data_IF_197007764331
#
_entry.id   IF_197007764331
#
_cell.length_a   1.000
_cell.length_b   1.000
_cell.length_c   1.000
_cell.angle_alpha   90.00
_cell.angle_beta   90.00
_cell.angle_gamma   90.00
#
_symmetry.space_group_name_H-M   'P 1'
#
loop_
_entity.id
_entity.type
_entity.pdbx_description
1 polymer ?
#
# COMPACT_ATOMS: atom_id res chain seq x y z
N UNK A 1 -7.03 14.50 8.88
CA UNK A 1 -7.19 14.58 7.51
C UNK A 1 -8.88 14.14 7.42
N UNK A 2 -9.75 15.15 7.11
CA UNK A 2 -10.95 14.69 6.89
C UNK A 2 -11.11 13.61 5.84
N UNK A 3 -11.73 12.88 5.60
CA UNK A 3 -12.40 11.77 5.01
C UNK A 3 -12.78 12.22 3.36
N UNK A 4 -13.44 13.59 3.24
CA UNK A 4 -13.86 14.31 1.94
C UNK A 4 -12.46 15.00 1.11
N UNK A 5 -11.64 15.52 2.09
CA UNK A 5 -10.28 15.75 1.42
C UNK A 5 -9.37 14.86 1.26
N UNK A 6 -9.10 13.61 1.51
CA UNK A 6 -7.98 12.60 1.30
C UNK A 6 -9.04 12.02 -0.16
N UNK A 7 -9.97 11.80 -0.22
CA UNK A 7 -10.52 11.32 -1.60
C UNK A 7 -10.56 12.33 -2.77
N UNK A 8 -10.70 13.71 -2.51
CA UNK A 8 -10.87 14.58 -3.71
C UNK A 8 -9.24 14.88 -3.87
N UNK A 9 -8.18 14.94 -2.76
CA UNK A 9 -6.86 14.61 -3.39
C UNK A 9 -6.43 13.50 -4.41
N UNK A 10 -6.64 12.33 -3.37
CA UNK A 10 -6.64 11.19 -4.27
C UNK A 10 -7.36 10.80 -6.25
N UNK A 11 -8.41 11.49 -6.37
CA UNK A 11 -8.75 11.83 -7.15
C UNK A 11 -8.63 13.23 -8.09
N UNK A 12 -7.90 13.90 -7.69
CA UNK A 12 -7.56 15.50 -8.38
C UNK A 12 -5.64 15.10 -8.68
N UNK A 13 -5.19 15.32 -7.70
CA UNK A 13 -3.28 14.88 -7.07
C UNK A 13 -3.07 13.52 -7.54
N UNK A 14 -3.58 12.79 -7.10
CA UNK A 14 -3.36 11.14 -6.87
C UNK A 14 -4.23 10.68 -8.28
N UNK A 15 -4.58 11.64 -9.48
CA UNK A 15 -5.16 10.71 -10.21
C UNK A 15 -5.08 9.68 -10.91
N UNK A 16 -3.60 9.19 -11.46
CA UNK A 16 -3.21 8.39 -12.17
C UNK A 16 -3.31 6.98 -11.56
N UNK A 17 -2.68 6.75 -10.23
CA UNK A 17 -2.66 5.63 -9.96
C UNK A 17 -3.79 5.35 -9.03
N UNK A 18 -4.86 5.99 -8.73
CA UNK A 18 -6.23 5.93 -8.76
C UNK A 18 -7.31 5.18 -9.95
N UNK A 19 -6.83 5.84 -10.55
CA UNK A 19 -7.92 5.07 -11.97
C UNK A 19 -6.80 3.71 -12.47
N UNK A 20 -5.78 3.97 -12.48
CA UNK A 20 -5.21 2.24 -12.43
C UNK A 20 -5.85 1.25 -11.33
N UNK A 21 -5.89 1.46 -10.39
CA UNK A 21 -6.36 1.11 -9.07
C UNK A 21 -8.02 0.82 -9.29
N UNK A 22 -8.40 1.46 -9.86
CA UNK A 22 -9.84 1.33 -10.07
C UNK A 22 -10.16 0.35 -11.15
N UNK A 23 -9.38 0.80 -12.24
CA UNK A 23 -9.25 -0.95 -13.34
C UNK A 23 -9.39 -2.28 -12.95
N UNK A 24 -7.94 -2.23 -12.20
CA UNK A 24 -7.64 -3.12 -11.49
C UNK A 24 -8.64 -3.53 -10.05
N UNK A 25 -8.98 -2.90 -9.65
CA UNK A 25 -10.60 -3.34 -8.56
C UNK A 25 -11.40 -3.78 -9.27
N UNK A 26 -12.30 -3.27 -10.35
CA UNK A 26 -13.19 -3.67 -11.10
C UNK A 26 -12.82 -5.08 -11.61
N UNK A 27 -11.16 -4.77 -12.45
CA UNK A 27 -11.21 -6.39 -13.56
C UNK A 27 -10.94 -7.52 -12.46
N UNK A 28 -10.71 -7.39 -10.97
CA UNK A 28 -10.32 -8.39 -9.82
C UNK A 28 -11.65 -8.78 -9.04
N UNK A 29 -12.16 -7.22 -8.22
CA UNK A 29 -13.24 -8.40 -7.37
C UNK A 29 -14.27 -7.57 -8.11
N UNK A 30 -15.17 -7.13 -9.20
CA UNK A 30 -15.80 -7.37 -9.80
C UNK A 30 -16.32 -8.59 -10.43
N UNK A 31 -15.21 -9.45 -11.39
CA UNK A 31 -15.46 -10.57 -11.56
C UNK A 31 -16.04 -11.91 -10.93
N UNK A 32 -17.35 -12.47 -10.94
CA UNK A 32 -17.89 -12.94 -9.91
C UNK A 32 -17.12 -14.31 -9.75
N UNK A 33 -15.91 -15.22 -10.27
CA UNK A 33 -15.26 -16.05 -9.99
C UNK A 33 -14.50 -15.51 -8.96
N UNK A 34 -13.78 -14.30 -8.46
CA UNK A 34 -12.67 -14.29 -7.87
C UNK A 34 -13.22 -13.96 -6.23
N UNK A 35 -11.88 -15.13 -5.27
CA UNK A 35 -12.24 -14.39 -3.75
C UNK A 35 -11.71 -13.20 -3.39
N UNK A 36 -12.13 -12.06 -3.91
CA UNK A 36 -11.98 -11.18 -3.00
C UNK A 36 -13.17 -10.28 -2.41
N UNK A 37 -12.91 -10.21 -1.11
CA UNK A 37 -13.58 -9.17 -0.29
C UNK A 37 -13.29 -8.03 0.44
N UNK A 38 -14.17 -7.36 1.04
CA UNK A 38 -13.70 -5.85 1.11
C UNK A 38 -13.23 -5.99 2.95
N UNK A 39 -11.74 -5.45 3.01
CA UNK A 39 -11.22 -5.73 4.32
C UNK A 39 -11.69 -4.11 5.18
N UNK A 40 -12.22 -4.11 6.23
CA UNK A 40 -12.28 -3.36 7.06
C UNK A 40 -10.81 -2.73 7.97
N UNK A 41 -10.21 -1.42 7.47
CA UNK A 41 -9.03 -1.38 8.22
C UNK A 41 -9.40 -1.58 9.97
N UNK A 42 -8.53 -1.30 10.55
CA UNK A 42 -8.66 -1.57 12.06
C UNK A 42 -8.43 -0.30 12.53
N UNK A 43 -7.88 1.02 12.14
CA UNK A 43 -7.85 2.46 12.26
C UNK A 43 -8.81 3.01 11.80
N UNK A 44 -9.07 4.04 12.44
CA UNK A 44 -10.29 5.48 11.85
C UNK A 44 -9.98 5.84 10.40
N UNK A 45 -8.74 6.08 10.17
CA UNK A 45 -8.22 7.06 9.22
C UNK A 45 -7.75 6.00 8.45
N UNK A 46 -7.55 4.88 7.84
CA UNK A 46 -7.12 3.73 7.13
C UNK A 46 -8.38 3.64 6.34
N UNK A 47 -9.57 3.79 7.22
CA UNK A 47 -11.50 3.47 6.65
C UNK A 47 -11.11 4.30 5.21
N UNK A 48 -10.63 5.27 5.22
CA UNK A 48 -10.61 6.11 4.08
C UNK A 48 -10.25 5.63 2.89
N UNK A 49 -9.30 4.89 2.89
CA UNK A 49 -8.87 3.54 1.74
C UNK A 49 -9.54 2.86 1.46
N UNK A 50 -9.66 2.12 0.38
CA UNK A 50 -10.63 0.79 -0.32
C UNK A 50 -9.28 -0.37 -0.22
N UNK A 51 -9.50 -0.88 0.92
CA UNK A 51 -8.87 -2.20 1.33
C UNK A 51 -9.81 -3.50 1.02
N UNK A 52 -8.97 -4.14 0.12
CA UNK A 52 -9.54 -5.45 -0.55
C UNK A 52 -8.56 -6.35 -0.30
N UNK A 53 -9.25 -7.60 -0.27
CA UNK A 53 -7.92 -9.04 0.51
C UNK A 53 -8.57 -9.63 -1.10
N UNK A 54 -7.29 -10.01 -2.06
CA UNK A 54 -7.43 -11.05 -3.47
C UNK A 54 -6.38 -12.10 -2.87
N UNK A 55 -6.52 -12.99 -3.76
CA UNK A 55 -5.65 -14.26 -3.93
C UNK A 55 -4.38 -14.49 -4.64
N UNK A 56 -3.87 -13.27 -4.83
CA UNK A 56 -2.62 -13.24 -5.33
C UNK A 56 -1.52 -13.63 -4.11
N UNK A 57 -0.26 -14.58 -4.11
CA UNK A 57 0.08 -14.94 -3.03
C UNK A 57 1.35 -13.67 -3.13
N UNK A 58 2.23 -13.45 -1.93
CA UNK A 58 3.16 -12.12 -2.26
C UNK A 58 2.85 -11.33 -3.19
N UNK A 59 1.43 -10.94 -3.29
CA UNK A 59 1.23 -9.71 -4.19
C UNK A 59 0.26 -8.63 -3.30
N UNK A 60 0.92 -8.01 -2.71
CA UNK A 60 -0.07 -6.95 -1.66
C UNK A 60 0.74 -5.81 -2.73
N UNK A 61 -0.54 -4.69 -2.70
CA UNK A 61 0.16 -3.54 -3.23
C UNK A 61 -1.31 -2.25 -3.17
N UNK A 62 -0.60 -0.79 -3.24
CA UNK A 62 -1.13 -0.11 -3.19
C UNK A 62 -1.39 0.80 -4.49
N UNK A 63 -2.26 1.00 -5.06
CA UNK A 63 -2.64 2.11 -6.09
C UNK A 63 -3.55 3.47 -5.78
N UNK A 64 -3.08 4.50 -5.07
CA UNK A 64 -3.79 5.47 -4.66
C UNK A 64 -4.03 5.18 -3.23
N UNK A 65 -5.93 5.18 -3.48
CA UNK A 65 -6.93 4.72 -2.41
C UNK A 65 -7.30 3.46 -2.50
N UNK A 66 -6.49 2.93 -3.22
CA UNK A 66 -6.86 1.11 -3.29
C UNK A 66 -5.64 0.47 -2.82
N UNK A 67 -5.71 -0.49 -1.72
CA UNK A 67 -5.04 -1.52 -1.09
C UNK A 67 -5.52 -2.79 -1.75
N UNK A 68 -4.84 -3.11 -2.49
CA UNK A 68 -5.00 -4.92 -2.92
C UNK A 68 -3.65 -5.70 -1.56
N UNK A 69 -4.75 -6.97 -1.25
CA UNK A 69 -3.69 -7.87 0.27
C UNK A 69 -3.69 -8.97 0.21
N UNK A 70 -2.99 -9.39 0.19
CA UNK A 70 -2.53 -10.94 -0.07
C UNK A 70 -2.96 -11.79 1.31
N UNK A 71 -3.25 -10.83 2.45
CA UNK A 71 -3.47 -11.00 3.91
C UNK A 71 -4.06 -9.90 4.53
N UNK A 72 -4.48 -10.65 5.33
CA UNK A 72 -6.05 -9.78 6.54
C UNK A 72 -4.95 -8.62 7.76
N UNK A 73 -3.35 -9.07 8.03
CA UNK A 73 -2.39 -8.95 8.42
C UNK A 73 -2.25 -7.14 9.08
N UNK A 74 -2.80 -7.02 10.24
CA UNK A 74 -3.39 -5.32 10.86
C UNK A 74 -2.05 -4.33 10.14
N UNK A 75 -1.03 -5.23 10.65
CA UNK A 75 0.51 -4.20 10.07
C UNK A 75 0.55 -4.15 8.37
N UNK A 76 -0.12 -5.40 7.90
CA UNK A 76 -0.17 -5.24 6.15
C UNK A 76 -0.67 -4.07 5.71
N UNK A 77 -2.01 -4.21 6.52
CA UNK A 77 -3.10 -3.03 5.99
C UNK A 77 -2.63 -1.63 6.09
N UNK A 78 -1.61 -1.61 7.43
CA UNK A 78 -1.06 -0.27 7.85
C UNK A 78 -0.02 -0.23 6.52
N UNK A 79 0.88 -0.70 6.49
CA UNK A 79 1.91 -1.00 5.47
C UNK A 79 1.71 0.08 4.16
N UNK A 80 0.63 -1.02 3.86
CA UNK A 80 -0.42 -0.80 2.69
C UNK A 80 -0.63 0.94 2.71
N UNK A 81 -1.81 1.31 3.33
CA UNK A 81 -2.33 2.75 3.55
C UNK A 81 -1.03 3.26 4.24
N UNK A 82 0.05 3.28 4.49
CA UNK A 82 1.39 3.71 4.76
C UNK A 82 1.65 4.43 2.59
N UNK A 83 1.63 3.71 1.77
CA UNK A 83 1.96 3.58 0.07
C UNK A 83 0.89 4.87 -0.08
N UNK A 84 -0.50 4.73 0.30
CA UNK A 84 -1.58 5.30 -0.11
C UNK A 84 -1.38 7.18 0.30
N UNK A 85 -0.75 6.97 1.37
CA UNK A 85 -0.12 8.73 1.83
C UNK A 85 0.85 8.89 1.17
N UNK A 86 1.87 7.94 0.94
CA UNK A 86 2.86 8.66 -0.44
C UNK A 86 2.34 9.13 -1.43
N UNK A 87 1.17 8.13 -2.13
CA UNK A 87 0.26 8.78 -3.21
C UNK A 87 -0.15 10.14 -2.98
N UNK A 88 -0.81 10.24 -1.71
CA UNK A 88 -1.31 12.36 -1.33
C UNK A 88 -0.33 13.01 -1.49
N UNK A 89 0.96 12.38 -0.99
CA UNK A 89 2.50 13.23 -0.57
C UNK A 89 2.68 13.86 -2.80
N UNK A 90 3.50 12.80 -3.33
CA UNK A 90 3.73 12.49 -4.38
C UNK A 90 2.83 12.65 -5.72
N UNK A 91 1.75 12.48 -5.81
CA UNK A 91 0.79 12.95 -6.51
C UNK A 91 1.14 11.98 -7.92
N UNK A 92 0.93 12.72 -9.18
CA UNK A 92 1.34 12.09 -10.19
C UNK A 92 2.59 11.50 -10.47
N UNK A 93 3.63 11.92 -9.87
CA UNK A 93 5.11 11.29 -9.42
C UNK A 93 5.13 10.38 -8.39
N UNK A 94 3.88 9.31 -8.08
CA UNK A 94 4.33 8.44 -7.09
C UNK A 94 4.59 7.21 -7.73
N UNK A 95 3.96 6.79 -8.88
CA UNK A 95 4.38 5.88 -9.35
C UNK A 95 5.62 5.29 -10.17
N UNK A 96 6.13 6.73 -10.49
CA UNK A 96 7.89 6.80 -10.78
C UNK A 96 8.76 6.74 -9.52
N UNK A 97 8.57 7.25 -8.74
CA UNK A 97 9.54 7.47 -7.55
C UNK A 97 8.98 6.75 -6.24
N UNK A 98 8.24 5.44 -6.17
CA UNK A 98 7.01 4.74 -5.42
C UNK A 98 7.02 3.31 -6.41
N UNK A 99 6.33 3.63 -6.88
CA UNK A 99 5.64 2.27 -7.19
C UNK A 99 6.37 1.45 -8.36
N UNK A 100 6.54 2.19 -9.64
CA UNK A 100 8.23 1.37 -9.90
C UNK A 100 9.56 0.67 -8.90
N UNK A 101 9.95 1.88 -8.63
CA UNK A 101 11.37 1.04 -7.53
C UNK A 101 10.82 0.18 -6.45
N UNK A 102 9.77 0.15 -5.74
CA UNK A 102 9.21 -0.98 -5.12
C UNK A 102 8.87 -2.09 -5.87
N UNK A 103 7.96 -2.19 -6.95
CA UNK A 103 7.82 -3.38 -7.57
C UNK A 103 9.32 -4.06 -8.23
N UNK A 104 10.52 -3.52 -8.72
CA UNK A 104 11.59 -3.60 -8.84
C UNK A 104 12.45 -4.29 -7.68
N UNK A 105 12.08 -3.75 -6.70
CA UNK A 105 12.54 -4.17 -5.47
C UNK A 105 12.10 -5.71 -5.25
N UNK A 106 11.26 -5.80 -5.31
CA UNK A 106 9.94 -6.80 -4.67
C UNK A 106 10.51 -7.90 -6.12
N UNK A 107 10.36 -7.48 -7.27
CA UNK A 107 11.29 -8.86 -8.29
C UNK A 107 12.34 -8.64 -8.08
N UNK A 108 14.02 -7.93 -8.27
CA UNK A 108 14.76 -8.27 -8.78
C UNK A 108 15.90 -8.49 -7.32
N UNK A 109 14.93 -7.43 -6.33
CA UNK A 109 15.17 -7.20 -4.73
C UNK A 109 16.45 -8.63 -4.22
N UNK A 110 15.69 -10.00 -4.33
CA UNK A 110 16.28 -11.14 -3.32
C UNK A 110 17.65 -11.35 -3.14
N UNK A 111 18.56 -11.19 -4.31
CA UNK A 111 20.09 -11.86 -4.27
C UNK A 111 20.66 -10.76 -3.65
N UNK A 112 20.56 -9.39 -3.77
CA UNK A 112 21.31 -8.13 -2.79
C UNK A 112 20.58 -7.89 -1.62
N UNK A 113 19.27 -8.48 -1.03
CA UNK A 113 18.88 -8.84 0.13
C UNK A 113 19.77 -9.44 0.58
N UNK A 114 19.46 -10.91 0.40
CA UNK A 114 21.04 -12.17 1.02
C UNK A 114 22.12 -11.86 0.96
N UNK A 115 22.96 -11.00 -0.33
CA UNK A 115 24.37 -10.56 -0.16
C UNK A 115 24.60 -9.76 1.13
N UNK A 116 23.71 -8.55 1.11
CA UNK A 116 23.93 -7.88 2.28
C UNK A 116 22.87 -7.41 3.28
N UNK A 117 22.22 -8.78 3.53
CA UNK A 117 21.72 -8.86 5.11
C UNK A 117 20.65 -8.12 5.27
N UNK A 118 20.05 -7.51 4.17
CA UNK A 118 18.83 -6.38 4.49
C UNK A 118 17.50 -7.30 4.26
N UNK A 119 17.03 -6.96 5.33
CA UNK A 119 15.11 -6.75 4.90
C UNK A 119 14.57 -5.94 3.55
N UNK A 120 13.44 -6.70 3.14
CA UNK A 120 12.50 -6.38 2.10
C UNK A 120 12.10 -4.56 2.63
N UNK A 121 11.93 -4.29 3.44
CA UNK A 121 11.26 -3.30 4.58
C UNK A 121 12.48 -2.38 4.31
N UNK A 122 13.88 -2.52 4.37
CA UNK A 122 14.70 -1.65 4.56
C UNK A 122 15.20 -0.80 3.63
N UNK A 123 14.04 -1.33 1.89
CA UNK A 123 14.37 0.18 0.46
C UNK A 123 13.97 1.33 1.45
N UNK A 124 13.71 2.16 0.42
CA UNK A 124 13.85 3.83 0.64
C UNK A 124 12.24 4.02 0.63
N UNK A 125 11.41 3.12 -0.36
CA UNK A 125 9.49 3.32 -0.59
C UNK A 125 9.11 2.11 0.44
N UNK A 126 9.45 1.07 0.84
CA UNK A 126 8.90 0.20 1.82
C UNK A 126 9.23 1.38 3.29
N UNK A 127 10.63 1.59 3.86
CA UNK A 127 10.84 2.22 4.88
C UNK A 127 10.06 3.27 5.04
N UNK A 128 9.99 3.88 4.20
CA UNK A 128 9.36 5.35 4.17
C UNK A 128 7.64 5.17 4.41
N UNK A 129 7.34 4.09 3.78
CA UNK A 129 5.75 3.47 3.97
C UNK A 129 5.58 3.32 5.57
N UNK A 130 6.24 2.07 6.02
CA UNK A 130 6.57 1.96 7.69
C UNK A 130 6.39 2.66 8.39
N UNK A 131 7.16 3.89 8.24
CA UNK A 131 7.55 4.87 9.34
C UNK A 131 6.27 6.14 9.19
N UNK A 132 5.30 5.99 7.90
CA UNK A 132 4.29 6.87 7.75
C UNK A 132 2.96 5.67 8.68
N UNK A 133 3.19 4.55 8.27
CA UNK A 133 2.30 3.85 9.18
C UNK A 133 2.80 3.48 10.96
N UNK A 134 3.75 3.74 11.07
CA UNK A 134 3.78 3.41 12.93
C UNK A 134 4.76 2.65 12.95
N UNK A 135 5.28 2.03 12.05
CA UNK A 135 6.17 0.46 12.19
C UNK A 135 7.28 0.40 12.12
N UNK A 136 8.10 -0.22 12.44
CA UNK A 136 9.62 -0.76 13.05
C UNK A 136 9.68 -1.54 11.39
N UNK A 137 11.44 -1.15 11.22
CA UNK A 137 12.05 -1.76 9.85
C UNK A 137 11.60 -3.64 9.80
N UNK A 138 10.83 -4.42 10.46
CA UNK A 138 10.06 -5.80 10.91
C UNK A 138 8.86 -5.52 10.47
N UNK A 139 8.09 -4.42 9.98
CA UNK A 139 6.54 -4.19 9.90
C UNK A 139 5.92 -4.27 11.43
N UNK A 140 6.63 -3.77 12.50
CA UNK A 140 6.27 -4.06 13.77
C UNK A 140 5.38 -3.03 14.60
N UNK A 141 4.19 -2.50 14.51
CA UNK A 141 3.95 -1.37 15.72
C UNK A 141 4.99 -1.13 16.58
N UNK A 142 5.28 0.17 16.48
CA UNK A 142 6.42 0.90 17.28
C UNK A 142 5.41 1.03 18.32
N UNK A 143 5.95 0.96 19.41
CA UNK A 143 5.13 1.31 20.96
C UNK A 143 5.21 2.64 21.35
N UNK A 144 4.59 3.84 21.24
CA UNK A 144 4.31 4.85 22.15
C UNK A 144 4.64 4.62 23.39
N UNK A 145 6.35 4.89 23.60
CA UNK A 145 6.74 5.02 25.42
C UNK A 145 5.44 6.46 25.56
N UNK A 146 4.74 5.94 26.70
CA UNK A 146 3.77 6.93 27.41
C UNK A 146 4.80 7.94 27.99
#
# INVERSE_FOLDING_TARGET
MKKFLYILIQWTWGFLQNFIGLIWYLMWCCNQNSDCHIINPPLEHQKYAKAVKWNIPYGSMSLGMFLFLDDEDETLVAHEYGHSIQSLILGPFYLFIIGIPSLCWAAFGNKYREKHNKTYYEFYTESWANKIAGLDKNRRFIKKEN
#
